data_IF_795552460089
#
_entry.id   IF_795552460089
#
_cell.length_a   1.000
_cell.length_b   1.000
_cell.length_c   1.000
_cell.angle_alpha   90.00
_cell.angle_beta   90.00
_cell.angle_gamma   90.00
#
_symmetry.space_group_name_H-M   'P 1'
#
loop_
_entity.id
_entity.type
_entity.pdbx_description
1 polymer ?
#
# COMPACT_ATOMS: atom_id res chain seq x y z
N UNK A 1 -3.38 -2.22 14.01
CA UNK A 1 -3.72 -2.23 12.54
C UNK A 1 -2.96 -0.35 12.37
N UNK A 2 -2.30 -0.43 11.20
CA UNK A 2 -1.09 0.57 10.86
C UNK A 2 -1.66 0.96 9.59
N UNK A 3 -2.28 2.59 9.57
CA UNK A 3 -3.01 2.66 8.44
C UNK A 3 -2.25 3.60 7.94
N UNK A 4 -1.61 3.52 6.71
CA UNK A 4 -0.75 4.45 6.16
C UNK A 4 -1.21 6.08 5.93
N UNK A 5 -2.43 6.34 5.87
CA UNK A 5 -3.08 7.68 5.17
C UNK A 5 -3.20 8.37 6.98
N UNK A 6 -3.29 7.74 7.91
CA UNK A 6 -3.78 7.88 9.02
C UNK A 6 -2.44 8.66 9.97
N UNK A 7 -1.35 7.98 9.51
CA UNK A 7 0.33 8.54 9.78
C UNK A 7 0.67 9.64 8.98
N UNK A 8 0.19 9.90 8.03
CA UNK A 8 0.96 11.20 7.14
C UNK A 8 1.80 10.05 6.34
N UNK A 9 1.39 9.18 5.64
CA UNK A 9 1.93 8.45 4.43
C UNK A 9 2.97 7.53 4.95
N UNK A 10 4.00 6.85 3.67
CA UNK A 10 4.85 6.12 3.76
C UNK A 10 6.33 6.05 4.71
N UNK A 11 6.33 7.14 4.75
CA UNK A 11 7.69 7.60 5.37
C UNK A 11 7.62 7.41 7.05
N UNK A 12 6.42 7.95 7.45
CA UNK A 12 5.45 7.63 9.35
C UNK A 12 5.21 6.63 9.32
N UNK A 13 4.60 6.14 8.40
CA UNK A 13 4.17 4.62 8.47
C UNK A 13 5.26 3.44 8.83
N UNK A 14 6.70 3.96 7.96
CA UNK A 14 7.91 2.80 8.24
C UNK A 14 8.08 3.41 9.81
N UNK A 15 8.47 4.67 10.02
CA UNK A 15 8.88 4.79 11.43
C UNK A 15 7.60 4.02 12.58
N UNK A 16 6.52 4.05 12.27
CA UNK A 16 5.79 3.46 13.20
C UNK A 16 5.88 1.81 13.14
N UNK A 17 5.71 1.10 11.81
CA UNK A 17 6.09 -0.27 11.95
C UNK A 17 7.50 -0.22 12.97
N UNK A 18 8.54 0.69 12.48
CA UNK A 18 9.37 0.00 13.10
C UNK A 18 9.75 -0.11 14.88
N UNK A 19 8.87 0.92 15.28
CA UNK A 19 8.63 1.02 16.54
C UNK A 19 7.82 -0.25 16.90
N UNK A 20 6.64 -0.64 16.36
CA UNK A 20 6.02 -1.73 16.61
C UNK A 20 7.20 -3.37 16.40
N UNK A 21 7.87 -2.87 15.81
CA UNK A 21 9.25 -4.30 15.56
C UNK A 21 9.85 -3.98 16.68
N UNK A 22 10.37 -3.31 17.05
CA UNK A 22 10.98 -2.69 18.37
C UNK A 22 9.91 -3.25 19.53
N UNK A 23 8.87 -3.12 19.66
CA UNK A 23 7.99 -3.43 20.71
C UNK A 23 7.64 -5.03 21.07
N UNK A 24 7.71 -5.52 20.21
CA UNK A 24 7.50 -7.07 20.02
C UNK A 24 5.99 -6.93 19.18
N UNK A 25 5.27 -5.73 19.04
CA UNK A 25 3.70 -5.75 18.28
C UNK A 25 3.59 -6.44 16.51
N UNK A 26 2.92 -7.41 16.63
CA UNK A 26 2.22 -7.93 15.11
C UNK A 26 1.64 -7.05 14.80
N UNK A 27 1.37 -6.59 13.70
CA UNK A 27 0.64 -5.73 12.79
C UNK A 27 0.06 -6.36 11.48
N UNK A 28 -1.28 -5.58 11.42
CA UNK A 28 -1.78 -5.75 9.84
C UNK A 28 -1.44 -4.20 9.32
N UNK A 29 -1.29 -4.29 8.10
CA UNK A 29 -0.46 -3.39 7.30
C UNK A 29 -1.83 -3.04 6.28
N UNK A 30 -2.24 -2.08 6.28
CA UNK A 30 -3.71 -1.47 5.72
C UNK A 30 -3.72 0.13 5.10
N UNK A 31 -4.89 0.85 5.13
CA UNK A 31 -5.08 1.53 5.02
C UNK A 31 -6.58 2.31 5.10
N UNK A 32 -7.33 3.24 5.12
CA UNK A 32 -8.71 3.13 5.66
C UNK A 32 -9.52 3.03 4.31
N UNK A 33 -9.34 3.09 3.10
CA UNK A 33 -9.55 2.96 1.81
C UNK A 33 -8.56 3.07 0.78
N UNK A 34 -9.07 2.31 -0.71
CA UNK A 34 -8.09 2.89 -1.47
C UNK A 34 -8.40 1.69 -2.74
N UNK A 35 -7.58 2.18 -4.15
CA UNK A 35 -7.28 1.23 -4.96
C UNK A 35 -6.28 0.61 -5.43
N UNK A 36 -5.70 0.27 -6.53
CA UNK A 36 -4.58 0.26 -6.96
C UNK A 36 -3.40 0.69 -6.52
N UNK A 37 -3.31 1.90 -6.37
CA UNK A 37 -2.17 2.76 -5.66
C UNK A 37 -1.96 2.51 -4.38
N UNK A 38 -3.09 2.95 -3.50
CA UNK A 38 -3.23 2.55 -1.93
C UNK A 38 -2.58 1.05 -1.77
N UNK A 39 -3.35 -0.36 -2.77
CA UNK A 39 -2.59 -1.07 -2.52
C UNK A 39 -1.09 -1.79 -2.72
N UNK A 40 -0.69 -1.14 -3.75
CA UNK A 40 1.04 -1.55 -3.72
C UNK A 40 1.60 -0.47 -2.67
N UNK A 41 1.18 0.71 -2.06
CA UNK A 41 1.85 1.41 -0.97
C UNK A 41 1.79 0.26 0.22
N UNK A 42 0.69 -0.61 0.68
CA UNK A 42 0.45 -1.50 1.15
C UNK A 42 1.64 -2.75 1.32
N UNK A 43 1.58 -2.66 0.36
CA UNK A 43 1.96 -4.38 -0.47
C UNK A 43 3.50 -4.03 -0.50
N UNK A 44 4.42 -2.94 -0.75
CA UNK A 44 5.84 -2.07 -0.46
C UNK A 44 5.95 -2.14 1.05
N UNK A 45 5.36 -1.73 1.90
CA UNK A 45 5.10 -1.49 3.50
C UNK A 45 5.04 -3.15 4.05
N UNK A 46 4.12 -3.63 3.25
CA UNK A 46 4.13 -5.50 4.22
C UNK A 46 5.47 -5.80 3.61
N UNK A 47 5.76 -5.78 2.40
CA UNK A 47 7.24 -6.66 1.83
C UNK A 47 8.27 -6.14 2.78
N UNK A 48 8.27 -5.45 3.57
CA UNK A 48 9.55 -4.99 4.10
C UNK A 48 9.46 -4.63 5.73
N UNK A 49 8.23 -5.71 5.85
CA UNK A 49 7.57 -6.05 7.06
C UNK A 49 8.81 -7.52 7.46
N UNK A 50 9.34 -7.25 9.05
CA UNK A 50 9.62 -8.46 8.93
C UNK A 50 8.36 -9.80 9.47
N UNK A 51 8.67 -10.87 8.59
CA UNK A 51 7.74 -11.99 8.70
C UNK A 51 7.08 -11.94 9.65
N UNK A 52 7.37 -12.53 10.73
CA UNK A 52 6.74 -12.30 12.11
C UNK A 52 5.80 -11.28 12.94
N UNK A 53 6.16 -10.20 12.13
CA UNK A 53 5.28 -8.94 12.67
C UNK A 53 4.64 -8.64 11.65
N UNK A 54 4.40 -9.28 10.28
CA UNK A 54 3.12 -8.74 9.56
C UNK A 54 2.32 -10.14 9.75
N UNK A 55 1.16 -10.03 10.30
CA UNK A 55 -0.02 -10.52 11.05
C UNK A 55 -0.61 -11.05 9.04
N UNK A 56 -1.04 -9.74 8.59
CA UNK A 56 -1.62 -9.62 7.21
C UNK A 56 -1.59 -8.34 6.39
N UNK A 57 -1.84 -7.72 5.35
CA UNK A 57 -2.08 -6.98 4.72
C UNK A 57 -3.25 -6.81 3.63
N UNK A 58 -3.73 -5.24 3.83
CA UNK A 58 -5.01 -5.77 2.98
C UNK A 58 -4.97 -5.18 1.27
N UNK A 59 -5.64 -5.75 0.34
CA UNK A 59 -6.01 -5.58 -1.19
C UNK A 59 -6.88 -4.34 -1.48
N UNK A 60 -7.13 -3.39 -1.32
CA UNK A 60 -7.87 -2.50 -1.02
C UNK A 60 -9.02 -2.38 -2.83
N UNK A 61 -7.88 -2.60 -4.09
CA UNK A 61 -8.04 -2.95 -5.29
C UNK A 61 -9.10 -4.25 -5.19
N UNK A 62 -8.82 -5.24 -4.76
CA UNK A 62 -9.86 -6.28 -4.61
C UNK A 62 -11.51 -6.17 -4.77
N UNK A 63 -11.92 -4.64 -3.89
CA UNK A 63 -12.89 -4.05 -3.52
C UNK A 63 -13.86 -3.59 -4.95
N UNK A 64 -13.05 -3.16 -5.70
CA UNK A 64 -13.52 -2.45 -6.73
C UNK A 64 -13.28 -2.74 -7.82
N UNK A 65 -14.11 -2.35 -8.95
CA UNK A 65 -14.63 -3.20 -10.69
C UNK A 65 -13.83 -2.23 -11.53
N UNK A 66 -13.05 -1.25 -11.15
CA UNK A 66 -12.46 -0.72 -11.95
C UNK A 66 -10.66 -0.24 -11.63
N UNK A 67 -10.12 -0.83 -12.25
CA UNK A 67 -8.21 -0.98 -12.52
C UNK A 67 -7.84 0.53 -12.86
N UNK A 68 -7.11 1.30 -11.49
CA UNK A 68 -6.74 2.65 -11.53
C UNK A 68 -5.28 2.94 -11.93
N UNK A 69 -4.98 1.77 -11.80
CA UNK A 69 -3.27 1.71 -12.09
C UNK A 69 -2.80 0.36 -12.70
N UNK A 70 -1.79 0.11 -13.85
CA UNK A 70 -0.96 -0.91 -14.61
C UNK A 70 -0.06 -1.16 -13.54
N UNK A 71 -0.05 -2.67 -13.78
CA UNK A 71 1.13 -3.46 -12.82
C UNK A 71 0.63 -3.52 -11.34
N UNK A 72 -0.47 -3.29 -10.47
CA UNK A 72 -0.65 -2.83 -9.33
C UNK A 72 -0.80 -4.38 -8.93
N UNK A 73 -0.54 -4.69 -7.72
CA UNK A 73 -0.51 -6.10 -6.70
C UNK A 73 -1.51 -6.80 -6.88
N UNK A 74 -1.93 -8.04 -7.27
CA UNK A 74 -3.51 -8.49 -7.28
C UNK A 74 -3.47 -9.63 -6.25
N UNK A 75 -4.41 -9.96 -5.46
CA UNK A 75 -4.22 -11.21 -4.77
C UNK A 75 -4.41 -12.49 -5.58
N UNK A 76 -3.74 -13.60 -5.47
CA UNK A 76 -3.28 -14.93 -5.43
C UNK A 76 -3.56 -15.90 -4.62
N UNK A 77 -4.40 -16.77 -4.45
CA UNK A 77 -4.28 -18.06 -3.64
C UNK A 77 -4.28 -16.70 -1.76
N UNK A 78 -5.11 -15.88 -2.02
CA UNK A 78 -4.70 -15.16 -0.35
C UNK A 78 -3.35 -14.37 -0.39
N UNK A 79 -3.09 -14.28 -1.07
CA UNK A 79 -1.58 -13.61 -1.22
C UNK A 79 -1.18 -12.20 -2.10
N UNK A 80 -0.26 -11.73 -1.72
CA UNK A 80 0.06 -10.75 -2.86
C UNK A 80 1.88 -10.12 -2.52
N UNK A 81 2.03 -9.91 -3.72
CA UNK A 81 3.54 -9.31 -4.09
C UNK A 81 3.66 -7.77 -4.48
N UNK A 82 4.75 -7.34 -3.87
CA UNK A 82 5.15 -5.86 -4.18
C UNK A 82 6.12 -5.96 -5.62
N UNK A 83 5.22 -4.75 -6.38
CA UNK A 83 5.78 -4.88 -7.88
C UNK A 83 7.97 -4.54 -7.28
N UNK A 84 8.72 -4.92 -8.42
CA UNK A 84 9.60 -4.57 -8.39
C UNK A 84 10.37 -3.99 -8.89
N UNK A 85 9.61 -2.54 -9.37
CA UNK A 85 9.72 -1.52 -9.89
C UNK A 85 10.06 -0.33 -8.53
N UNK A 86 10.89 0.32 -9.50
CA UNK A 86 11.12 1.83 -8.74
C UNK A 86 9.44 2.86 -8.29
N UNK A 87 10.03 3.26 -7.31
CA UNK A 87 8.71 4.12 -6.59
C UNK A 87 7.79 2.74 -6.23
N UNK A 88 6.46 3.22 -6.24
CA UNK A 88 5.57 2.00 -6.29
C UNK A 88 5.08 0.47 -6.86
N UNK A 89 6.21 1.00 -8.50
CA UNK A 89 5.85 0.02 -9.41
C UNK A 89 4.67 0.09 -10.11
N UNK A 90 4.08 0.83 -9.94
CA UNK A 90 3.07 1.16 -10.64
C UNK A 90 3.05 2.01 -11.93
N UNK A 91 1.80 2.00 -12.38
CA UNK A 91 1.44 2.98 -14.10
C UNK A 91 0.35 4.00 -13.33
N UNK A 92 -0.51 5.20 -13.00
CA UNK A 92 -1.55 5.49 -13.36
C UNK A 92 -1.91 5.51 -14.56
N UNK A 93 -3.54 5.49 -14.49
CA UNK A 93 -4.40 5.27 -15.46
C UNK A 93 -4.67 6.90 -15.84
N UNK A 94 -4.31 7.37 -16.10
CA UNK A 94 -4.83 8.97 -16.45
C UNK A 94 -6.20 9.06 -16.96
N UNK A 95 -6.51 8.43 -18.20
CA UNK A 95 -7.39 7.83 -18.80
C UNK A 95 -8.57 7.65 -17.72
N UNK A 96 -8.32 6.94 -17.12
CA UNK A 96 -9.77 6.85 -15.82
C UNK A 96 -9.52 7.02 -14.67
N UNK A 97 -8.60 8.14 -14.16
CA UNK A 97 -8.57 8.75 -12.72
C UNK A 97 -9.40 10.35 -13.57
N UNK A 98 -8.96 10.76 -14.29
CA UNK A 98 -9.26 12.14 -14.94
C UNK A 98 -8.58 13.13 -15.07
N UNK A 99 -8.57 14.17 -15.03
CA UNK A 99 -7.99 15.56 -14.61
C UNK A 99 -7.71 15.71 -13.57
N UNK A 100 -6.58 16.06 -12.42
CA UNK A 100 -6.26 16.61 -11.53
C UNK A 100 -6.96 17.73 -10.68
N UNK A 101 -7.60 17.56 -9.71
CA UNK A 101 -8.56 18.20 -9.06
C UNK A 101 -7.55 19.15 -8.30
N UNK A 102 -5.96 18.93 -7.92
CA UNK A 102 -5.14 19.49 -7.09
C UNK A 102 -3.53 18.59 -7.28
N UNK A 103 -2.75 19.56 -8.31
CA UNK A 103 -1.18 19.18 -8.37
C UNK A 103 -0.28 20.10 -7.04
N UNK A 104 0.27 18.97 -6.45
CA UNK A 104 1.45 19.69 -5.62
C UNK A 104 2.58 19.27 -5.72
N UNK A 105 3.66 19.97 -6.00
CA UNK A 105 5.01 19.70 -6.22
C UNK A 105 5.54 20.60 -7.26
N UNK A 106 7.00 20.59 -7.99
CA UNK A 106 7.41 21.61 -9.07
C UNK A 106 7.47 20.95 -10.08
#
# INVERSE_FOLDING_TARGET
NLKISKVGGLTKARLMRDLCVASGIPMTIEDTWGGDIVTAAIAHLARSTPAEFCFSATDFNSYGTVTIADGAPQRVDGRMTAPDRPGLGITPRFDVLGDPVLVVGH
#
